data_IF_742801088162
#
_entry.id   IF_742801088162
#
_cell.length_a   1.000
_cell.length_b   1.000
_cell.length_c   1.000
_cell.angle_alpha   90.00
_cell.angle_beta   90.00
_cell.angle_gamma   90.00
#
_symmetry.space_group_name_H-M   'P 1'
#
loop_
_entity.id
_entity.type
_entity.pdbx_description
1 polymer ?
#
# COMPACT_ATOMS: atom_id res chain seq x y z
N UNK A 1 -9.15 24.04 -34.46
CA UNK A 1 -8.37 24.18 -33.13
C UNK A 1 -7.85 23.09 -32.31
N UNK A 2 -6.98 22.68 -32.40
CA UNK A 2 -5.76 21.69 -31.40
C UNK A 2 -5.79 22.73 -30.57
N UNK A 3 -6.58 21.81 -29.16
CA UNK A 3 -6.09 22.39 -28.06
C UNK A 3 -4.84 21.70 -27.41
N UNK A 4 -4.16 22.10 -27.41
CA UNK A 4 -2.67 21.49 -26.91
C UNK A 4 -3.15 21.37 -25.21
N UNK A 5 -3.39 20.80 -25.08
CA UNK A 5 -3.26 20.02 -23.82
C UNK A 5 -2.05 19.92 -23.29
N UNK A 6 -1.55 20.88 -22.56
CA UNK A 6 -0.43 20.65 -21.66
C UNK A 6 -0.47 19.65 -20.75
N UNK A 7 0.87 18.79 -21.10
CA UNK A 7 0.97 17.32 -20.04
C UNK A 7 0.91 18.28 -18.97
N UNK A 8 0.23 17.49 -17.62
CA UNK A 8 0.52 18.51 -16.41
C UNK A 8 1.87 17.45 -15.65
N UNK A 9 2.43 18.92 -14.88
CA UNK A 9 3.87 18.70 -14.63
C UNK A 9 3.68 17.71 -13.19
N UNK A 10 4.68 17.10 -12.87
CA UNK A 10 4.85 15.77 -12.39
C UNK A 10 4.70 16.37 -10.35
N UNK A 11 5.04 17.38 -10.56
CA UNK A 11 4.26 18.08 -9.03
C UNK A 11 3.39 18.63 -9.00
N UNK A 12 2.24 18.66 -9.81
CA UNK A 12 0.77 18.86 -10.07
C UNK A 12 0.23 17.16 -10.24
N UNK A 13 0.76 16.45 -10.63
CA UNK A 13 0.20 15.00 -10.62
C UNK A 13 0.58 14.36 -9.63
N UNK A 14 1.73 14.71 -8.73
CA UNK A 14 1.70 14.43 -7.36
C UNK A 14 0.80 14.94 -6.48
N UNK A 15 0.59 16.46 -6.48
CA UNK A 15 -0.21 16.96 -5.56
C UNK A 15 -2.02 16.70 -5.86
N UNK A 16 -2.40 16.20 -6.76
CA UNK A 16 -3.34 15.19 -7.33
C UNK A 16 -3.94 14.16 -6.41
N UNK A 17 -2.82 13.38 -6.87
CA UNK A 17 -2.83 11.98 -5.86
C UNK A 17 -3.18 12.34 -4.36
N UNK A 18 -2.10 12.71 -3.98
CA UNK A 18 -1.86 13.01 -2.59
C UNK A 18 -2.93 13.71 -2.38
N UNK A 19 -3.38 14.33 -2.48
CA UNK A 19 -5.28 15.33 -2.53
C UNK A 19 -5.98 14.08 -2.49
N UNK A 20 -6.10 13.36 -3.53
CA UNK A 20 -7.53 12.20 -3.25
C UNK A 20 -6.95 11.04 -2.34
N UNK A 21 -5.82 10.45 -2.53
CA UNK A 21 -5.34 9.65 -1.45
C UNK A 21 -6.11 10.24 0.17
N UNK A 22 -6.04 11.58 0.48
CA UNK A 22 -6.35 12.18 1.86
C UNK A 22 -7.91 11.90 2.02
N UNK A 23 -8.53 12.61 0.86
CA UNK A 23 -10.03 12.19 0.49
C UNK A 23 -10.41 11.16 0.86
N UNK A 24 -10.00 9.23 0.45
CA UNK A 24 -10.36 8.42 0.43
C UNK A 24 -9.89 7.89 1.98
N UNK A 25 -8.85 7.84 2.29
CA UNK A 25 -8.47 8.07 3.94
C UNK A 25 -9.83 8.85 4.61
N UNK A 26 -10.14 9.60 4.14
CA UNK A 26 -11.31 10.87 5.99
C UNK A 26 -12.19 10.30 5.39
N UNK A 27 -13.01 9.95 4.46
CA UNK A 27 -14.21 9.05 3.79
C UNK A 27 -14.20 7.76 4.55
N UNK A 28 -12.99 7.12 4.33
CA UNK A 28 -13.06 5.93 5.65
C UNK A 28 -13.41 5.89 6.71
N UNK A 29 -12.32 7.01 7.28
CA UNK A 29 -12.56 7.36 8.69
C UNK A 29 -13.66 7.81 8.93
N UNK A 30 -14.36 8.67 8.31
CA UNK A 30 -15.96 9.19 8.68
C UNK A 30 -16.85 8.46 8.64
N UNK A 31 -16.88 6.61 7.75
CA UNK A 31 -17.50 5.73 8.25
C UNK A 31 -17.29 4.87 8.67
N UNK A 32 -16.17 5.05 10.08
CA UNK A 32 -16.28 3.88 10.66
C UNK A 32 -15.44 4.85 12.07
N UNK A 33 -15.09 6.09 12.58
CA UNK A 33 -14.93 6.79 13.57
C UNK A 33 -16.41 6.53 14.39
N UNK A 34 -16.10 6.98 15.69
CA UNK A 34 -17.37 7.17 16.50
C UNK A 34 -17.98 8.47 16.60
N UNK A 35 -19.11 8.75 17.10
CA UNK A 35 -19.89 9.67 16.83
C UNK A 35 -18.90 11.49 17.26
N UNK A 36 -18.43 10.40 18.23
CA UNK A 36 -17.32 12.07 19.10
C UNK A 36 -15.83 12.05 18.62
N UNK A 37 -15.53 11.09 18.22
CA UNK A 37 -14.39 10.89 17.12
C UNK A 37 -13.83 12.07 16.36
N UNK A 38 -12.51 12.43 16.03
CA UNK A 38 -12.36 13.13 15.27
C UNK A 38 -11.36 12.27 14.27
N UNK A 39 -11.46 12.86 13.22
CA UNK A 39 -10.49 12.48 11.87
C UNK A 39 -9.28 11.85 12.59
N UNK A 40 -8.80 12.94 13.00
CA UNK A 40 -7.22 13.07 13.50
C UNK A 40 -7.10 12.40 14.36
N UNK A 41 -7.76 12.17 15.43
CA UNK A 41 -7.39 10.99 16.48
C UNK A 41 -7.94 9.44 16.00
N UNK A 42 -9.15 9.73 15.08
CA UNK A 42 -8.92 7.98 14.52
C UNK A 42 -7.43 7.53 13.96
N UNK A 43 -7.39 8.70 12.80
CA UNK A 43 -6.02 8.23 12.25
C UNK A 43 -5.19 7.84 13.19
N UNK A 44 -4.32 8.99 14.28
CA UNK A 44 -3.16 8.73 14.71
C UNK A 44 -3.44 7.12 15.68
N UNK A 45 -4.98 6.64 16.02
CA UNK A 45 -4.86 5.60 16.81
C UNK A 45 -4.94 4.14 15.47
N UNK A 46 -5.27 4.06 14.53
CA UNK A 46 -5.86 2.97 13.87
C UNK A 46 -4.87 3.39 12.38
N UNK A 47 -3.99 4.50 11.97
CA UNK A 47 -3.18 4.44 11.03
C UNK A 47 -1.73 3.87 10.85
N UNK A 48 -1.16 3.42 10.11
CA UNK A 48 -0.21 2.37 9.85
C UNK A 48 0.54 2.97 8.34
N UNK A 49 2.26 3.81 8.74
CA UNK A 49 2.65 3.84 7.56
C UNK A 49 3.72 2.66 7.49
N UNK A 50 3.26 1.29 6.12
CA UNK A 50 4.43 0.20 6.57
C UNK A 50 5.29 0.13 5.21
N UNK A 51 6.08 -0.20 5.31
CA UNK A 51 7.32 -0.28 4.11
C UNK A 51 7.34 -1.55 3.93
N UNK A 52 7.57 -2.20 2.85
CA UNK A 52 7.66 -3.60 2.36
C UNK A 52 8.85 -3.78 1.25
N UNK A 53 9.34 -4.51 1.79
CA UNK A 53 10.53 -5.27 0.65
C UNK A 53 10.69 -6.63 0.57
N UNK A 54 10.76 -6.75 -0.70
CA UNK A 54 10.91 -7.95 -1.34
C UNK A 54 12.44 -9.05 -1.23
N UNK A 55 12.26 -9.99 -1.14
CA UNK A 55 13.45 -10.91 -1.23
C UNK A 55 13.92 -11.49 -2.91
N UNK A 56 14.14 -11.11 -3.49
CA UNK A 56 14.39 -11.03 -5.29
C UNK A 56 14.39 -12.41 -5.54
N UNK A 57 15.71 -13.16 -4.81
CA UNK A 57 16.46 -14.19 -4.68
C UNK A 57 15.46 -15.37 -4.49
N UNK A 58 14.65 -15.68 -3.28
CA UNK A 58 13.89 -16.47 -3.19
C UNK A 58 12.74 -16.20 -4.29
N UNK A 59 12.22 -14.85 -5.07
CA UNK A 59 10.88 -14.80 -5.63
C UNK A 59 11.43 -15.55 -7.09
N UNK A 60 12.36 -15.46 -7.79
CA UNK A 60 13.54 -16.33 -8.48
C UNK A 60 13.34 -17.29 -8.58
N UNK A 61 14.02 -17.95 -7.54
CA UNK A 61 14.03 -19.14 -7.59
C UNK A 61 12.82 -19.82 -7.20
N UNK A 62 11.30 -19.40 -6.94
CA UNK A 62 10.71 -19.87 -6.84
C UNK A 62 9.30 -19.93 -8.50
N UNK A 63 9.77 -18.89 -9.14
CA UNK A 63 9.38 -18.88 -10.39
C UNK A 63 10.26 -19.66 -11.18
N UNK A 64 11.37 -20.13 -11.49
CA UNK A 64 12.28 -20.93 -12.00
C UNK A 64 11.92 -22.71 -11.60
N UNK A 65 11.25 -23.00 -10.07
CA UNK A 65 10.94 -24.02 -9.94
C UNK A 65 9.85 -24.63 -10.26
N UNK A 66 9.03 -23.55 -11.06
CA UNK A 66 7.42 -23.13 -11.50
C UNK A 66 7.54 -23.30 -12.91
N UNK A 67 8.45 -23.49 -13.58
CA UNK A 67 9.01 -23.19 -15.49
C UNK A 67 8.15 -25.17 -15.59
N UNK A 68 7.07 -25.15 -15.39
CA UNK A 68 6.52 -26.07 -16.15
C UNK A 68 5.31 -25.11 -17.17
N UNK A 69 5.71 -25.53 -18.19
CA UNK A 69 4.51 -24.99 -19.96
C UNK A 69 3.57 -24.30 -19.28
N UNK A 70 3.14 -23.12 -19.78
CA UNK A 70 1.52 -22.47 -19.72
C UNK A 70 1.09 -22.16 -18.16
N UNK A 71 1.69 -21.47 -17.61
CA UNK A 71 1.51 -20.34 -16.61
C UNK A 71 1.21 -19.15 -16.77
N UNK A 72 0.52 -18.01 -16.74
CA UNK A 72 0.80 -16.85 -16.36
C UNK A 72 1.92 -15.98 -16.10
N UNK A 73 2.03 -14.28 -16.71
CA UNK A 73 3.29 -14.02 -16.00
C UNK A 73 3.19 -14.13 -14.48
N UNK A 74 5.03 -13.95 -14.04
CA UNK A 74 5.08 -14.22 -12.62
C UNK A 74 4.60 -12.49 -12.11
N UNK A 75 3.26 -13.61 -11.03
CA UNK A 75 2.87 -12.05 -10.39
C UNK A 75 3.16 -11.01 -9.91
N UNK A 76 2.78 -9.65 -9.89
CA UNK A 76 3.63 -8.05 -9.47
C UNK A 76 4.07 -7.94 -8.20
N UNK A 77 4.52 -7.02 -7.97
CA UNK A 77 5.06 -6.91 -6.30
C UNK A 77 3.39 -6.20 -6.08
N UNK A 78 2.64 -5.27 -6.62
CA UNK A 78 1.27 -4.86 -6.24
C UNK A 78 0.41 -6.04 -6.33
N UNK A 79 0.21 -7.46 -7.16
CA UNK A 79 -0.34 -8.24 -6.69
C UNK A 79 -0.14 -9.19 -5.55
N UNK A 80 1.05 -8.93 -5.44
CA UNK A 80 1.90 -9.79 -3.99
C UNK A 80 1.31 -8.72 -2.68
N UNK A 81 1.09 -7.49 -3.01
CA UNK A 81 0.70 -6.64 -1.84
C UNK A 81 -0.55 -6.74 -2.07
N UNK A 82 -1.36 -7.34 -3.12
CA UNK A 82 -2.93 -7.58 -2.42
C UNK A 82 -3.39 -8.80 -2.09
N UNK A 83 -2.22 -10.06 -2.63
CA UNK A 83 -2.19 -11.25 -1.49
C UNK A 83 -2.09 -11.10 0.08
N UNK A 84 -0.97 -10.56 0.43
CA UNK A 84 -0.75 -10.00 1.77
C UNK A 84 -2.02 -9.62 2.49
N UNK A 85 -2.49 -8.20 1.70
CA UNK A 85 -3.81 -7.36 2.21
C UNK A 85 -5.00 -8.64 2.56
N UNK A 86 -5.43 -9.67 1.50
CA UNK A 86 -5.87 -10.55 1.50
C UNK A 86 -5.97 -11.77 3.20
N UNK A 87 -4.78 -11.73 3.10
CA UNK A 87 -4.11 -12.74 3.93
C UNK A 87 -4.35 -11.58 5.35
N UNK A 88 -3.70 -10.74 5.70
CA UNK A 88 -4.26 -10.06 6.53
C UNK A 88 -5.87 -10.17 7.34
N UNK A 89 -6.72 -9.51 6.28
CA UNK A 89 -7.84 -9.31 6.41
C UNK A 89 -8.46 -11.41 6.62
N UNK A 90 -8.15 -12.24 6.54
CA UNK A 90 -8.22 -13.45 6.58
C UNK A 90 -8.02 -13.62 8.02
N UNK A 91 -6.74 -13.26 8.77
CA UNK A 91 -5.86 -13.31 9.90
C UNK A 91 -6.64 -12.26 10.60
N UNK A 92 -7.24 -11.23 10.50
CA UNK A 92 -7.99 -10.27 11.33
C UNK A 92 -9.18 -10.70 11.84
N UNK A 93 -9.90 -10.81 10.34
CA UNK A 93 -11.38 -10.96 10.29
C UNK A 93 -11.89 -12.01 10.58
N UNK A 94 -11.17 -13.15 10.01
CA UNK A 94 -11.29 -14.31 9.96
C UNK A 94 -12.11 -15.36 9.10
N UNK A 95 -12.30 -16.59 8.23
CA UNK A 95 -12.66 -17.21 7.54
C UNK A 95 -13.93 -16.50 6.74
N UNK A 96 -14.03 -16.36 5.39
CA UNK A 96 -15.21 -15.77 4.47
C UNK A 96 -14.72 -14.27 4.60
N UNK A 97 -14.22 -13.29 5.11
CA UNK A 97 -13.83 -11.59 4.95
C UNK A 97 -14.34 -11.54 3.55
N UNK A 98 -14.49 -12.41 2.88
CA UNK A 98 -14.80 -11.42 1.14
C UNK A 98 -16.05 -11.32 0.77
N UNK A 99 -16.91 -11.52 2.39
CA UNK A 99 -18.23 -11.55 1.76
C UNK A 99 -18.73 -10.10 2.76
N UNK A 100 -19.89 -9.14 1.94
CA UNK A 100 -20.35 -7.87 2.25
C UNK A 100 -20.38 -7.83 3.64
N UNK A 101 -20.55 -8.77 4.50
CA UNK A 101 -21.00 -8.49 5.92
C UNK A 101 -19.79 -8.36 6.49
N UNK A 102 -18.94 -8.39 5.84
CA UNK A 102 -17.60 -8.18 6.63
C UNK A 102 -17.09 -6.96 5.79
N UNK A 103 -17.35 -5.94 5.17
CA UNK A 103 -16.96 -5.12 4.01
C UNK A 103 -16.30 -3.90 5.08
N UNK A 104 -17.35 -3.50 6.39
CA UNK A 104 -16.90 -2.52 7.57
C UNK A 104 -15.78 -3.08 8.22
N UNK A 105 -15.34 -4.18 8.08
CA UNK A 105 -13.89 -4.25 9.12
C UNK A 105 -12.88 -4.46 8.26
N UNK A 106 -12.56 -4.15 6.39
CA UNK A 106 -11.64 -4.04 6.25
C UNK A 106 -11.42 -3.29 6.31
N UNK A 107 -9.55 -3.56 6.97
CA UNK A 107 -8.85 -1.99 6.64
C UNK A 107 -8.75 -1.42 5.12
N UNK A 108 -8.84 0.07 5.38
CA UNK A 108 -7.99 0.70 3.93
C UNK A 108 -6.82 0.52 3.71
N UNK A 109 -6.28 0.25 2.65
CA UNK A 109 -4.61 0.04 2.39
C UNK A 109 -4.53 0.86 0.95
N UNK A 110 -3.79 1.84 1.01
CA UNK A 110 -3.37 2.48 -0.44
C UNK A 110 -2.08 1.69 -0.01
N UNK A 111 -1.14 1.09 -1.21
CA UNK A 111 0.32 1.16 -1.50
C UNK A 111 0.94 1.63 -2.57
N UNK A 112 2.11 1.92 -2.90
CA UNK A 112 2.51 2.45 -4.03
C UNK A 112 3.82 1.81 -4.25
N UNK A 113 3.92 1.84 -5.34
CA UNK A 113 5.39 1.07 -5.60
C UNK A 113 6.54 1.71 -6.05
N UNK A 114 7.55 1.84 -5.23
CA UNK A 114 8.92 2.63 -5.58
C UNK A 114 9.90 1.59 -6.25
N UNK A 115 9.93 1.72 -7.21
CA UNK A 115 10.63 1.23 -8.14
C UNK A 115 12.51 1.62 -8.47
N UNK A 116 12.57 2.66 -7.35
CA UNK A 116 13.97 3.25 -7.50
C UNK A 116 14.24 3.67 -5.79
N UNK A 117 14.64 2.94 -4.85
CA UNK A 117 15.21 3.47 -3.67
C UNK A 117 15.60 4.63 -3.88
N UNK A 118 14.57 5.90 -3.56
CA UNK A 118 14.56 7.51 -3.93
C UNK A 118 16.01 8.33 -3.61
N UNK A 119 17.03 7.83 -3.66
CA UNK A 119 18.07 8.46 -3.90
C UNK A 119 19.79 8.30 -4.46
N UNK A 120 19.51 7.01 -5.13
CA UNK A 120 20.51 6.69 -6.02
C UNK A 120 20.51 5.96 -7.14
N UNK A 121 19.20 6.52 -7.76
CA UNK A 121 18.56 5.10 -9.07
C UNK A 121 19.76 5.84 -10.61
N UNK A 122 19.88 7.09 -10.89
CA UNK A 122 20.55 7.18 -11.58
C UNK A 122 21.30 6.72 -11.85
N UNK A 123 22.52 6.19 -10.56
CA UNK A 123 23.98 5.61 -10.57
C UNK A 123 23.71 4.47 -10.27
N UNK A 124 22.71 3.46 -10.16
CA UNK A 124 23.00 2.51 -10.52
C UNK A 124 22.16 1.49 -11.77
N UNK A 125 22.74 0.80 -12.45
CA UNK A 125 22.71 0.47 -13.74
C UNK A 125 21.74 -0.54 -13.68
N UNK A 126 21.06 -1.38 -12.69
CA UNK A 126 20.30 -2.70 -12.25
C UNK A 126 19.07 -1.67 -11.55
N UNK A 127 17.67 -2.27 -12.07
CA UNK A 127 16.24 -2.13 -11.13
C UNK A 127 16.38 -2.86 -9.82
N UNK A 128 17.16 -2.57 -8.93
CA UNK A 128 17.31 -3.13 -7.67
C UNK A 128 16.45 -2.88 -6.60
N UNK A 129 15.75 -3.55 -6.29
CA UNK A 129 14.68 -3.58 -5.02
C UNK A 129 13.79 -2.43 -4.94
N UNK A 130 12.25 -3.10 -5.84
CA UNK A 130 11.36 -2.75 -5.89
C UNK A 130 10.51 -2.71 -4.29
N UNK A 131 10.55 -1.87 -4.07
CA UNK A 131 9.30 -1.30 -2.42
C UNK A 131 8.24 -1.18 -2.85
N UNK A 132 7.22 -1.56 -1.32
CA UNK A 132 5.96 -0.80 -1.36
C UNK A 132 5.86 -0.03 -0.18
N UNK A 133 5.63 1.31 -0.59
CA UNK A 133 5.25 2.35 0.77
C UNK A 133 3.49 2.14 0.48
N UNK A 134 3.21 2.10 1.81
CA UNK A 134 1.51 1.92 2.22
C UNK A 134 0.98 2.36 3.59
N UNK A 135 0.19 3.19 2.82
CA UNK A 135 -0.66 3.55 4.49
C UNK A 135 -1.81 2.54 4.62
N UNK A 136 -1.98 2.46 6.08
CA UNK A 136 -3.27 1.40 5.96
C UNK A 136 -4.13 2.26 7.32
N UNK A 137 -4.75 2.15 7.27
CA UNK A 137 -5.94 2.57 7.99
C UNK A 137 -6.70 1.27 8.81
N UNK A 138 -6.42 0.68 9.71
CA UNK A 138 -7.35 -0.37 10.63
C UNK A 138 -9.04 0.38 11.11
N UNK A 139 -9.89 -0.35 11.28
CA UNK A 139 -10.86 -0.08 12.36
C UNK A 139 -10.29 -0.61 13.29
N UNK A 140 -11.12 0.15 14.46
CA UNK A 140 -11.17 0.19 15.97
C UNK A 140 -11.19 -1.66 16.47
N UNK A 141 -11.86 -2.30 15.89
CA UNK A 141 -12.02 -3.67 15.72
C UNK A 141 -11.32 -4.57 15.35
N UNK A 142 -10.19 -4.69 14.38
CA UNK A 142 -9.37 -5.24 14.30
C UNK A 142 -7.98 -4.54 13.88
N UNK A 143 -7.73 -3.44 14.44
CA UNK A 143 -6.67 -2.80 15.11
C UNK A 143 -5.84 -3.45 16.20
N UNK A 144 -6.71 -4.32 16.82
CA UNK A 144 -5.95 -5.10 18.03
C UNK A 144 -5.20 -6.33 17.96
N UNK A 145 -6.22 -6.80 16.92
CA UNK A 145 -5.66 -8.36 15.89
C UNK A 145 -4.56 -8.03 15.11
N UNK A 146 -4.76 -6.96 14.78
CA UNK A 146 -3.35 -6.07 14.12
C UNK A 146 -1.86 -6.08 14.77
N UNK A 147 -2.09 -5.51 16.01
CA UNK A 147 -1.08 -5.13 16.96
C UNK A 147 -0.59 -6.90 17.17
N UNK A 148 -1.42 -7.31 17.98
CA UNK A 148 -1.38 -8.69 18.28
C UNK A 148 -0.29 -9.37 17.58
N UNK A 149 -1.00 -9.55 16.14
CA UNK A 149 -0.27 -10.24 15.07
C UNK A 149 1.58 -9.77 14.64
N UNK A 150 1.57 -8.54 14.32
CA UNK A 150 3.11 -7.88 14.36
C UNK A 150 3.86 -7.74 15.64
N UNK A 151 3.23 -8.05 17.14
CA UNK A 151 4.38 -8.27 18.01
C UNK A 151 4.34 -9.67 18.37
N UNK A 152 3.71 -10.56 17.78
CA UNK A 152 4.13 -12.34 18.02
C UNK A 152 5.01 -12.13 16.90
N UNK A 153 6.61 -12.49 17.30
CA UNK A 153 7.53 -12.95 16.33
C UNK A 153 7.58 -14.18 15.45
N UNK A 154 6.76 -15.05 16.33
CA UNK A 154 6.84 -15.67 15.69
C UNK A 154 5.84 -16.43 13.99
N UNK A 155 4.55 -15.62 14.66
CA UNK A 155 3.78 -15.57 13.58
C UNK A 155 3.94 -14.70 12.66
N UNK A 156 4.68 -13.71 12.83
CA UNK A 156 4.90 -12.08 11.93
C UNK A 156 6.44 -12.94 10.80
N UNK A 157 7.27 -13.56 11.87
CA UNK A 157 7.97 -14.65 11.06
C UNK A 157 7.71 -15.63 9.84
N UNK A 158 6.99 -16.01 10.14
CA UNK A 158 6.00 -17.03 8.98
C UNK A 158 5.11 -16.03 8.30
N UNK A 159 4.82 -14.79 8.46
CA UNK A 159 4.10 -14.13 7.56
C UNK A 159 5.52 -13.74 6.45
N UNK A 160 6.28 -13.18 7.18
CA UNK A 160 7.64 -12.82 6.09
C UNK A 160 7.97 -13.58 5.15
N UNK A 161 8.12 -14.94 5.56
CA UNK A 161 8.35 -16.09 4.70
C UNK A 161 7.54 -16.41 3.95
N UNK A 162 6.17 -16.72 4.13
CA UNK A 162 4.93 -16.71 3.24
C UNK A 162 4.94 -15.69 2.10
N UNK A 163 5.23 -14.53 2.21
CA UNK A 163 5.98 -13.81 1.23
C UNK A 163 6.71 -13.57 0.63
N UNK A 164 7.93 -14.35 0.89
CA UNK A 164 9.30 -13.77 0.33
C UNK A 164 9.39 -12.36 0.64
N UNK A 165 9.14 -11.88 2.00
CA UNK A 165 9.10 -10.36 2.65
C UNK A 165 11.09 -10.54 3.20
N UNK A 166 12.36 -9.42 2.75
CA UNK A 166 13.20 -9.69 3.18
C UNK A 166 12.87 -8.51 4.35
N UNK A 167 11.67 -7.52 4.38
CA UNK A 167 11.78 -6.91 5.28
C UNK A 167 10.07 -6.23 5.24
N UNK A 168 9.86 -5.88 6.67
CA UNK A 168 8.37 -4.95 6.57
C UNK A 168 8.40 -4.63 7.59
N UNK A 169 8.76 -3.11 7.78
CA UNK A 169 8.87 -2.04 8.29
C UNK A 169 7.35 -1.21 9.09
N UNK A 170 7.01 -1.18 9.98
CA UNK A 170 5.52 -0.69 10.47
C UNK A 170 6.34 0.33 11.39
N UNK A 171 5.61 1.82 11.48
CA UNK A 171 5.54 3.19 12.24
C UNK A 171 4.00 2.97 12.11
N UNK A 172 3.50 3.90 13.17
CA UNK A 172 2.68 4.21 13.70
C UNK A 172 2.31 5.33 12.80
N UNK A 173 1.51 5.73 11.88
CA UNK A 173 1.20 7.74 11.46
C UNK A 173 0.69 8.17 12.63
N UNK A 174 1.44 8.35 13.46
CA UNK A 174 2.05 9.59 14.13
C UNK A 174 2.80 11.53 13.20
N UNK A 175 2.07 12.76 13.96
CA UNK A 175 2.28 13.33 12.70
C UNK A 175 3.87 13.86 12.52
N UNK A 176 4.92 13.04 13.05
CA UNK A 176 6.02 13.35 13.65
C UNK A 176 6.92 12.01 12.39
N UNK A 177 6.85 12.25 11.03
CA UNK A 177 8.32 11.65 10.38
C UNK A 177 8.85 13.27 10.71
N UNK A 178 10.43 12.83 11.79
CA UNK A 178 11.29 14.07 12.44
C UNK A 178 11.77 15.13 11.08
N UNK A 179 11.13 15.44 10.16
CA UNK A 179 12.11 16.13 9.35
C UNK A 179 11.59 17.34 8.40
N UNK A 180 10.17 17.40 8.58
CA UNK A 180 8.96 17.96 7.92
C UNK A 180 8.24 18.21 8.96
N UNK A 181 7.35 19.25 9.00
CA UNK A 181 6.13 20.51 9.06
C UNK A 181 4.58 19.88 8.05
N UNK A 182 3.44 19.38 8.49
CA UNK A 182 2.05 19.66 8.44
C UNK A 182 1.35 18.59 7.76
N UNK A 183 -0.03 18.26 8.00
CA UNK A 183 -1.10 17.17 7.38
C UNK A 183 -0.92 16.41 6.01
N UNK A 184 -1.60 15.72 5.29
CA UNK A 184 -0.86 15.31 4.17
C UNK A 184 0.40 14.60 4.03
N UNK A 185 0.70 13.80 4.41
CA UNK A 185 2.18 14.10 3.97
C UNK A 185 3.03 12.45 4.00
N UNK A 186 1.99 11.38 4.79
CA UNK A 186 2.23 10.16 4.60
C UNK A 186 1.88 10.06 2.32
N UNK A 187 0.42 10.88 2.20
CA UNK A 187 0.48 10.57 1.05
C UNK A 187 0.86 11.62 0.10
N UNK A 188 1.64 12.75 0.32
CA UNK A 188 2.25 13.37 -0.94
C UNK A 188 3.77 12.57 -0.77
N UNK A 189 3.92 12.22 0.16
CA UNK A 189 4.93 11.08 -0.09
C UNK A 189 5.20 9.84 -0.99
N UNK A 190 4.19 9.00 -0.82
CA UNK A 190 3.34 7.95 -1.53
C UNK A 190 3.43 8.67 -3.14
N UNK A 191 2.85 9.63 -3.27
CA UNK A 191 1.85 10.49 -4.53
C UNK A 191 3.40 10.63 -5.61
N UNK A 192 4.43 10.61 -4.77
CA UNK A 192 6.07 11.11 -5.86
C UNK A 192 6.01 10.18 -5.99
N UNK A 193 6.26 8.62 -5.89
CA UNK A 193 6.35 7.49 -6.54
C UNK A 193 5.31 7.47 -7.38
N UNK A 194 4.48 7.97 -7.40
CA UNK A 194 3.21 7.80 -8.82
C UNK A 194 3.86 8.86 -9.70
N UNK A 195 4.36 10.04 -9.41
CA UNK A 195 4.84 11.35 -10.41
C UNK A 195 6.08 10.66 -10.85
N UNK A 196 7.00 9.72 -10.37
CA UNK A 196 8.22 9.12 -10.88
C UNK A 196 8.51 8.24 -11.58
N UNK A 197 7.17 7.05 -11.47
CA UNK A 197 6.75 6.16 -12.73
C UNK A 197 6.24 6.75 -13.85
N UNK A 198 5.01 7.19 -13.66
CA UNK A 198 4.36 8.28 -14.91
C UNK A 198 5.50 8.56 -15.67
N UNK A 199 6.51 9.82 -15.39
CA UNK A 199 7.40 10.60 -16.13
C UNK A 199 8.39 9.82 -16.39
N UNK A 200 9.27 9.57 -15.83
CA UNK A 200 10.86 8.27 -16.09
C UNK A 200 11.08 7.09 -16.36
N UNK A 201 9.42 6.30 -15.60
CA UNK A 201 9.54 5.28 -16.27
C UNK A 201 8.94 4.53 -16.77
N UNK A 202 7.63 5.01 -17.14
CA UNK A 202 6.34 4.43 -17.88
C UNK A 202 5.68 3.32 -17.37
N UNK A 203 5.78 3.06 -16.09
CA UNK A 203 5.27 1.98 -15.67
C UNK A 203 3.41 1.51 -15.59
N UNK A 204 2.89 1.21 -15.84
CA UNK A 204 1.36 0.96 -16.39
C UNK A 204 0.50 0.83 -14.56
N UNK A 205 1.05 0.09 -13.57
CA UNK A 205 0.49 -0.13 -12.60
C UNK A 205 1.61 0.04 -11.10
N UNK A 206 1.42 1.27 -11.03
CA UNK A 206 2.39 2.30 -9.70
C UNK A 206 1.89 2.27 -8.26
N UNK A 207 -0.03 1.92 -8.35
CA UNK A 207 -0.76 1.71 -6.89
C UNK A 207 -1.33 1.09 -7.02
N UNK A 208 -1.68 0.80 -5.59
CA UNK A 208 -3.48 -0.07 -5.70
C UNK A 208 -3.69 0.19 -4.30
N UNK A 209 -4.95 0.90 -4.13
CA UNK A 209 -6.55 0.55 -3.36
C UNK A 209 -6.92 0.15 -2.68
N UNK A 210 -6.81 -0.64 -1.98
CA UNK A 210 -7.47 -1.68 -1.37
C UNK A 210 -8.89 -1.66 0.17
N UNK A 211 -9.60 -1.71 0.13
CA UNK A 211 -9.97 -2.97 -1.07
C UNK A 211 -10.75 -2.79 -2.05
N UNK A 212 -11.22 -3.49 -3.21
CA UNK A 212 -11.03 -3.01 -4.27
C UNK A 212 -12.74 -2.63 -4.23
N UNK A 213 -13.56 -1.95 -4.36
CA UNK A 213 -14.45 -1.74 -4.47
C UNK A 213 -15.28 -2.29 -5.40
N UNK A 214 -16.08 -3.74 -5.10
CA UNK A 214 -16.64 -4.61 -6.17
C UNK A 214 -17.97 -3.44 -7.23
N UNK A 215 -17.99 -2.30 -7.22
CA UNK A 215 -18.86 -1.14 -7.37
C UNK A 215 -18.33 -0.34 -8.66
N UNK A 216 -17.20 -0.79 -8.74
CA UNK A 216 -16.46 0.33 -9.70
C UNK A 216 -16.35 -0.71 -11.17
N UNK A 217 -16.84 -2.10 -11.70
CA UNK A 217 -17.15 -2.30 -12.75
C UNK A 217 -18.37 -2.29 -13.49
N UNK A 218 -19.22 -1.18 -12.88
CA UNK A 218 -20.35 -0.81 -13.66
C UNK A 218 -20.25 0.31 -14.05
N UNK A 219 -19.18 0.40 -15.48
CA UNK A 219 -19.49 1.89 -16.26
C UNK A 219 -18.80 1.52 -17.71
#
# INVERSE_FOLDING_TARGET
MHQDVSKPSPTTITQQYASWFDERIDQFIEEHKGRFDSVSTFKKRNGYLITISFDHSRRNQRHEGAASIDLPKGKSQLDTFTDIYNYMCRQLIGRNYHRPSFDRLKPLAIGCLDMNGSRYWRSMRALENPHIHSIWIFTDQVREGFQKLITDRERFSAFKERFCLREMDIQALDHDHRNSTGEGRATSYMAKFIGHNNSELLVGDDFRVLPISRHANLN
#
